data_IF_215282222025
#
_entry.id   IF_215282222025
#
_cell.length_a   1.000
_cell.length_b   1.000
_cell.length_c   1.000
_cell.angle_alpha   90.00
_cell.angle_beta   90.00
_cell.angle_gamma   90.00
#
_symmetry.space_group_name_H-M   'P 1'
#
loop_
_entity.id
_entity.type
_entity.pdbx_description
1 polymer ?
#
# COMPACT_ATOMS: atom_id res chain seq x y z
N UNK A 1 6.61 2.27 15.53
CA UNK A 1 7.46 2.97 15.05
C UNK A 1 8.93 2.70 15.01
N UNK A 2 9.14 1.54 13.89
CA UNK A 2 10.10 1.38 13.56
C UNK A 2 11.45 1.97 13.74
N UNK A 3 12.28 2.04 14.42
CA UNK A 3 13.56 2.54 14.50
C UNK A 3 14.29 2.49 12.82
N UNK A 4 14.22 3.37 12.42
CA UNK A 4 14.85 3.24 10.84
C UNK A 4 13.85 3.13 9.74
N UNK A 5 12.66 3.50 9.89
CA UNK A 5 11.89 3.45 9.18
C UNK A 5 10.94 4.97 8.43
N UNK A 6 12.11 5.86 9.12
CA UNK A 6 11.66 7.71 8.60
C UNK A 6 11.33 7.81 7.07
N UNK A 7 10.51 8.29 6.50
CA UNK A 7 10.10 8.07 5.02
C UNK A 7 11.22 9.34 4.67
N UNK A 8 11.57 9.29 4.21
CA UNK A 8 12.55 10.30 3.35
C UNK A 8 12.22 12.02 3.67
N UNK A 9 13.20 12.92 3.97
CA UNK A 9 12.35 13.96 4.85
C UNK A 9 12.47 15.06 3.41
N UNK A 10 12.73 14.43 2.38
CA UNK A 10 13.13 15.44 0.66
C UNK A 10 11.54 15.36 0.70
N UNK A 11 10.08 14.54 1.11
CA UNK A 11 9.08 14.72 0.64
C UNK A 11 7.92 15.28 1.56
N UNK A 12 8.02 16.13 1.89
CA UNK A 12 7.37 17.13 2.87
C UNK A 12 6.47 18.31 1.83
N UNK A 13 5.12 17.87 2.34
CA UNK A 13 4.13 18.76 0.70
C UNK A 13 4.47 20.47 1.08
N UNK A 14 5.32 20.92 2.13
CA UNK A 14 5.67 22.08 1.92
C UNK A 14 6.96 22.60 1.22
N UNK A 15 7.76 21.72 0.58
CA UNK A 15 9.36 21.85 0.33
C UNK A 15 8.70 22.18 -1.30
N UNK A 16 8.63 23.13 -1.68
CA UNK A 16 8.63 23.36 -3.47
C UNK A 16 9.49 22.78 -4.20
N UNK A 17 8.56 22.48 -4.71
CA UNK A 17 9.36 21.52 -5.74
C UNK A 17 8.37 19.92 -5.64
N UNK A 18 7.53 19.59 -5.19
CA UNK A 18 7.11 17.96 -4.47
C UNK A 18 5.52 18.18 -5.20
N UNK A 19 5.05 18.37 -6.30
CA UNK A 19 3.33 18.32 -5.81
C UNK A 19 3.28 16.69 -6.09
N UNK A 20 1.92 16.79 -4.84
CA UNK A 20 1.28 15.84 -4.65
C UNK A 20 0.79 15.08 -6.41
N UNK A 21 0.07 13.98 -6.14
CA UNK A 21 -0.82 13.82 -7.47
C UNK A 21 -2.11 14.42 -7.24
N UNK A 22 -2.44 14.82 -9.02
CA UNK A 22 -3.84 15.52 -8.64
C UNK A 22 -4.69 14.27 -9.41
N UNK A 23 -5.77 13.97 -8.61
CA UNK A 23 -6.78 13.03 -8.38
C UNK A 23 -7.97 13.26 -8.47
N UNK A 24 -8.54 12.95 -9.81
CA UNK A 24 -9.87 13.85 -10.09
C UNK A 24 -11.00 13.19 -9.57
N UNK A 25 -11.78 13.35 -8.71
CA UNK A 25 -13.10 13.04 -7.96
C UNK A 25 -14.20 13.70 -8.56
N UNK A 26 -15.16 12.53 -9.00
CA UNK A 26 -16.73 13.11 -8.76
C UNK A 26 -17.57 13.64 -7.49
N UNK A 27 -17.99 14.44 -7.29
CA UNK A 27 -18.63 14.85 -5.83
C UNK A 27 -20.14 15.11 -6.64
N UNK A 28 -21.88 14.80 -5.78
CA UNK A 28 -23.01 15.46 -5.71
C UNK A 28 -22.81 16.25 -4.77
N UNK A 29 -23.74 16.73 -4.24
CA UNK A 29 -24.59 18.12 -3.84
C UNK A 29 -23.85 17.96 -2.55
N UNK A 30 -24.18 16.47 -2.00
CA UNK A 30 -23.37 16.64 -0.30
C UNK A 30 -22.34 16.17 -0.74
N UNK A 31 -21.24 16.51 -1.35
CA UNK A 31 -19.88 16.51 -1.40
C UNK A 31 -19.24 14.91 -1.23
N UNK A 32 -20.48 14.23 -1.70
CA UNK A 32 -20.06 12.29 -1.38
C UNK A 32 -19.49 11.86 -2.93
N UNK A 33 -18.42 11.18 -3.17
CA UNK A 33 -18.18 10.47 -4.25
C UNK A 33 -19.09 9.54 -4.89
N UNK A 34 -19.18 9.97 -6.42
CA UNK A 34 -19.89 9.65 -7.46
C UNK A 34 -19.76 9.57 -8.82
N UNK A 35 -20.04 8.11 -9.54
CA UNK A 35 -19.74 8.11 -10.82
C UNK A 35 -19.16 9.41 -11.48
N UNK A 36 -18.33 9.38 -12.82
CA UNK A 36 -18.56 10.59 -13.44
C UNK A 36 -19.74 10.80 -14.14
N UNK A 37 -20.81 9.64 -14.89
CA UNK A 37 -21.96 9.58 -15.48
C UNK A 37 -23.08 10.36 -14.56
N UNK A 38 -22.59 9.86 -13.25
CA UNK A 38 -23.54 10.65 -12.34
C UNK A 38 -24.47 12.11 -12.71
N UNK A 39 -25.82 12.01 -12.27
CA UNK A 39 -26.22 13.14 -12.88
C UNK A 39 -26.20 14.50 -11.44
N UNK A 40 -25.69 15.41 -11.98
CA UNK A 40 -25.36 16.72 -11.20
C UNK A 40 -23.95 16.47 -10.18
N UNK A 41 -23.31 15.75 -10.94
CA UNK A 41 -21.62 15.05 -10.53
C UNK A 41 -20.87 16.37 -10.63
N UNK A 42 -20.17 16.75 -10.08
CA UNK A 42 -19.52 17.79 -10.33
C UNK A 42 -17.30 16.95 -10.26
N UNK A 43 -17.00 17.65 -10.67
CA UNK A 43 -15.44 17.37 -11.02
C UNK A 43 -14.72 18.33 -9.85
N UNK A 44 -13.85 17.30 -9.18
CA UNK A 44 -13.35 18.40 -8.06
C UNK A 44 -11.81 17.55 -8.00
N UNK A 45 -10.68 18.16 -8.34
CA UNK A 45 -9.29 17.64 -8.38
C UNK A 45 -8.87 17.65 -6.67
N UNK A 46 -8.07 16.71 -6.25
CA UNK A 46 -7.87 16.79 -5.09
C UNK A 46 -6.52 16.20 -5.06
N UNK A 47 -5.09 17.06 -4.54
CA UNK A 47 -4.12 16.75 -4.20
C UNK A 47 -3.99 14.74 -2.99
N UNK A 48 -2.99 14.44 -3.86
CA UNK A 48 -2.68 13.00 -2.74
C UNK A 48 -1.56 12.65 -3.52
N UNK A 49 -0.73 11.46 -1.99
CA UNK A 49 0.58 11.27 -2.06
C UNK A 49 1.01 10.14 -2.95
N UNK A 50 2.01 10.32 -3.52
CA UNK A 50 2.25 8.94 -4.36
C UNK A 50 1.89 7.62 -3.47
N UNK A 51 1.42 6.53 -4.38
CA UNK A 51 0.81 5.48 -3.70
C UNK A 51 2.41 4.43 -2.83
N UNK A 52 3.43 4.82 -3.29
CA UNK A 52 4.87 4.65 -2.55
C UNK A 52 5.17 4.63 -1.03
N UNK A 53 4.18 6.05 -1.16
CA UNK A 53 4.33 6.59 0.29
C UNK A 53 3.42 6.25 0.85
N UNK A 54 2.10 5.69 1.19
CA UNK A 54 1.25 5.35 1.46
C UNK A 54 1.53 4.70 2.68
N UNK A 55 2.01 3.69 2.44
CA UNK A 55 2.52 2.86 3.91
C UNK A 55 2.94 3.80 5.24
N UNK A 56 3.79 4.41 4.94
CA UNK A 56 4.77 5.30 5.97
C UNK A 56 3.79 6.55 6.22
N UNK A 57 2.70 6.86 5.34
CA UNK A 57 1.90 7.99 6.04
C UNK A 57 1.23 7.90 7.23
N UNK A 58 1.12 9.28 7.99
CA UNK A 58 0.39 9.28 9.14
C UNK A 58 -1.34 8.57 8.58
N UNK A 59 -2.13 8.32 9.20
CA UNK A 59 -3.53 7.94 8.96
C UNK A 59 -4.68 8.62 8.48
N UNK A 60 -4.33 10.32 8.89
CA UNK A 60 -4.94 11.54 8.79
C UNK A 60 -4.19 11.62 6.99
N UNK A 61 -3.47 11.74 6.56
CA UNK A 61 -2.67 12.06 5.03
C UNK A 61 -2.85 10.63 4.52
N UNK A 62 -3.19 9.72 4.64
CA UNK A 62 -3.80 8.76 3.77
C UNK A 62 -5.25 8.53 2.74
N UNK A 63 -4.57 8.43 1.65
CA UNK A 63 -6.25 8.34 0.82
C UNK A 63 -7.32 8.45 1.14
N UNK A 64 -7.84 6.88 2.18
CA UNK A 64 -9.04 6.51 2.71
C UNK A 64 -9.03 7.79 3.30
N UNK A 65 -8.79 8.38 4.33
CA UNK A 65 -9.05 9.91 4.99
C UNK A 65 -9.07 10.97 4.40
N UNK A 66 -8.52 11.32 3.46
CA UNK A 66 -8.52 12.20 2.59
C UNK A 66 -9.69 12.40 1.22
N UNK A 67 -9.86 10.89 0.72
CA UNK A 67 -10.79 11.26 -0.28
C UNK A 67 -12.10 11.06 0.61
N UNK A 68 -13.18 11.72 0.16
CA UNK A 68 -14.44 11.85 0.31
C UNK A 68 -15.46 10.66 0.40
N UNK A 69 -16.18 10.48 1.39
CA UNK A 69 -17.13 9.41 1.33
C UNK A 69 -18.22 9.01 0.20
N UNK A 70 -18.45 7.65 -0.06
CA UNK A 70 -18.89 7.52 -1.48
C UNK A 70 -20.50 7.70 -0.98
N UNK A 71 -21.20 8.16 -2.05
CA UNK A 71 -22.99 8.49 -2.27
C UNK A 71 -23.10 6.48 -2.45
N UNK A 72 -24.26 6.57 -1.64
CA UNK A 72 -25.06 5.18 -1.35
C UNK A 72 -25.81 5.07 -2.69
N UNK A 73 -26.48 6.34 -3.81
CA UNK A 73 -27.17 6.18 -4.47
C UNK A 73 -26.45 6.24 -6.02
N UNK A 74 -25.25 6.94 -6.09
CA UNK A 74 -24.41 6.73 -7.28
C UNK A 74 -23.20 6.49 -7.04
N UNK A 75 -22.87 5.16 -6.17
CA UNK A 75 -21.41 4.82 -5.91
C UNK A 75 -20.03 4.95 -7.42
N UNK A 76 -18.96 5.08 -7.37
CA UNK A 76 -18.13 5.57 -8.53
C UNK A 76 -18.09 3.83 -8.44
N UNK A 77 -17.34 3.76 -9.88
CA UNK A 77 -17.27 2.57 -10.62
C UNK A 77 -16.02 2.36 -10.33
N UNK A 78 -15.35 2.53 -9.37
CA UNK A 78 -14.26 2.18 -8.48
C UNK A 78 -14.45 0.76 -7.74
N UNK A 79 -13.98 -0.32 -8.70
CA UNK A 79 -13.96 -1.54 -7.91
C UNK A 79 -13.99 -1.94 -6.90
N UNK A 80 -14.74 -1.08 -5.62
CA UNK A 80 -14.26 -1.26 -4.64
C UNK A 80 -14.98 -1.89 -3.31
N UNK A 81 -15.27 -3.20 -4.26
CA UNK A 81 -15.60 -4.15 -3.59
C UNK A 81 -14.60 -5.60 -3.72
N UNK A 82 -13.42 -4.83 -4.20
CA UNK A 82 -12.14 -5.15 -3.73
C UNK A 82 -11.86 -5.85 -2.87
N UNK A 83 -11.74 -7.30 -2.62
CA UNK A 83 -11.56 -8.26 -1.21
C UNK A 83 -10.51 -7.37 -0.62
N UNK A 84 -10.35 -7.27 1.08
CA UNK A 84 -9.14 -6.97 1.75
C UNK A 84 -7.94 -7.53 1.03
N UNK A 85 -6.69 -6.78 0.81
CA UNK A 85 -5.89 -6.99 0.44
C UNK A 85 -4.78 -7.93 1.79
N UNK A 86 -4.48 -9.01 1.18
CA UNK A 86 -4.38 -10.25 2.25
C UNK A 86 -2.89 -10.70 1.83
N UNK A 87 -2.12 -10.87 2.75
CA UNK A 87 -0.64 -11.23 2.75
C UNK A 87 -0.88 -12.48 3.24
N UNK A 88 -0.18 -14.20 2.37
CA UNK A 88 0.39 -15.30 2.42
C UNK A 88 1.72 -15.72 2.21
N UNK A 89 1.64 -16.67 2.84
CA UNK A 89 3.16 -17.17 2.57
C UNK A 89 4.03 -17.40 3.80
N UNK A 90 3.55 -16.24 4.31
CA UNK A 90 4.29 -16.19 5.85
C UNK A 90 3.43 -15.60 6.62
N UNK A 91 3.23 -16.11 8.36
CA UNK A 91 2.83 -15.64 9.79
C UNK A 91 3.66 -14.54 9.90
N UNK A 92 2.29 -13.83 10.13
CA UNK A 92 2.75 -12.46 11.63
C UNK A 92 3.29 -13.57 13.05
N UNK A 93 4.75 -12.93 13.45
CA UNK A 93 5.62 -13.42 14.25
C UNK A 93 6.17 -14.38 14.04
N UNK A 94 5.92 -14.89 12.52
CA UNK A 94 6.47 -16.51 12.11
C UNK A 94 8.29 -16.29 12.88
N UNK A 95 9.06 -16.98 13.13
CA UNK A 95 10.07 -17.94 13.18
C UNK A 95 10.68 -18.66 12.41
N UNK A 96 11.39 -18.54 10.92
CA UNK A 96 12.04 -19.40 9.94
C UNK A 96 13.41 -19.51 10.13
N UNK A 97 13.41 -21.16 9.80
CA UNK A 97 15.13 -21.84 10.29
C UNK A 97 15.40 -21.86 8.77
N UNK A 98 16.85 -21.54 8.12
CA UNK A 98 17.61 -22.19 7.60
C UNK A 98 17.84 -23.41 7.60
N UNK A 99 17.66 -23.96 6.43
CA UNK A 99 18.80 -25.28 6.69
C UNK A 99 19.75 -24.96 6.35
N UNK A 100 20.63 -26.14 7.10
CA UNK A 100 21.89 -26.21 7.58
C UNK A 100 22.58 -26.26 6.16
N UNK A 101 23.51 -25.48 5.93
CA UNK A 101 24.52 -25.34 4.86
C UNK A 101 24.00 -24.22 3.79
N UNK A 102 22.86 -23.91 3.78
CA UNK A 102 22.32 -22.86 2.92
C UNK A 102 22.87 -21.79 3.41
N UNK A 103 23.18 -20.74 2.38
CA UNK A 103 23.52 -19.18 2.71
C UNK A 103 22.62 -18.09 2.57
N UNK A 104 21.39 -18.88 1.40
CA UNK A 104 20.44 -17.90 1.81
C UNK A 104 19.19 -18.80 1.70
N UNK A 105 18.13 -18.05 1.70
CA UNK A 105 16.51 -18.55 1.81
C UNK A 105 15.73 -17.72 1.06
N UNK A 106 14.52 -19.00 0.31
CA UNK A 106 13.92 -18.26 -1.02
C UNK A 106 12.55 -18.50 0.01
N UNK A 107 11.95 -17.28 0.39
CA UNK A 107 10.18 -17.48 0.73
C UNK A 107 9.32 -16.87 -0.61
N UNK A 108 8.20 -17.72 -0.54
CA UNK A 108 7.24 -17.54 -1.39
C UNK A 108 6.44 -16.64 -1.15
N UNK A 109 6.03 -15.65 -1.38
CA UNK A 109 4.72 -15.07 -0.84
C UNK A 109 3.92 -14.71 -1.87
N UNK A 110 2.43 -14.32 -1.56
CA UNK A 110 1.43 -14.41 -2.17
C UNK A 110 0.44 -12.75 -1.99
N UNK A 111 0.00 -12.50 -3.00
CA UNK A 111 -1.39 -11.80 -2.43
C UNK A 111 -2.61 -12.28 -3.14
N UNK A 112 -3.84 -12.10 -2.36
CA UNK A 112 -5.23 -12.34 -2.62
C UNK A 112 -5.98 -11.16 -2.33
N UNK A 113 -7.69 -10.38 -2.74
CA UNK A 113 -7.79 -9.79 -2.70
C UNK A 113 -7.23 -8.21 -3.41
N UNK A 114 -7.44 -6.81 -3.22
CA UNK A 114 -6.72 -5.87 -3.97
C UNK A 114 -7.14 -5.50 -5.10
N UNK A 115 -6.82 -4.75 -5.24
CA UNK A 115 -6.98 -4.59 -7.03
C UNK A 115 -5.25 -3.57 -7.44
N UNK A 116 -5.25 -4.16 -8.97
CA UNK A 116 -4.12 -3.31 -9.52
C UNK A 116 -2.75 -4.16 -9.49
N UNK A 117 -2.08 -3.43 -9.93
CA UNK A 117 -0.58 -3.77 -9.33
C UNK A 117 -0.40 -3.76 -7.80
N UNK A 118 1.02 -4.45 -7.32
CA UNK A 118 1.77 -4.54 -6.03
C UNK A 118 2.71 -3.68 -6.12
N UNK A 119 3.17 -3.05 -5.04
CA UNK A 119 4.26 -2.78 -4.68
C UNK A 119 4.69 -3.56 -3.39
N UNK A 120 5.74 -4.04 -3.32
CA UNK A 120 6.49 -4.85 -2.08
C UNK A 120 7.93 -3.26 -1.61
N UNK A 121 7.92 -4.12 -0.28
CA UNK A 121 8.61 -3.56 0.65
C UNK A 121 9.74 -4.10 1.27
N UNK A 122 10.29 -4.49 1.70
CA UNK A 122 11.14 -4.95 2.90
C UNK A 122 12.08 -4.82 3.94
N UNK A 123 11.71 -4.28 5.06
CA UNK A 123 12.31 -3.50 6.02
C UNK A 123 12.33 -1.95 5.17
N UNK A 124 11.43 -1.56 4.72
CA UNK A 124 11.19 -0.53 3.72
C UNK A 124 11.53 0.05 3.33
N UNK A 125 12.78 -0.70 2.27
CA UNK A 125 13.40 -0.60 0.89
C UNK A 125 12.20 -1.34 -0.11
N UNK A 126 11.84 -0.45 -0.81
CA UNK A 126 10.68 -1.19 -2.34
C UNK A 126 11.90 -2.38 -2.70
N UNK A 127 10.97 -3.34 -2.78
CA UNK A 127 11.82 -4.42 -3.84
C UNK A 127 11.21 -4.24 -5.36
N UNK A 128 11.46 -4.66 -6.24
CA UNK A 128 11.59 -4.56 -8.10
C UNK A 128 10.58 -5.90 -8.49
N UNK A 129 9.52 -5.15 -8.83
CA UNK A 129 8.46 -6.15 -9.52
C UNK A 129 6.91 -5.58 -8.87
N UNK A 130 5.84 -5.79 -9.53
CA UNK A 130 4.46 -5.17 -8.69
C UNK A 130 3.60 -6.49 -9.35
N UNK A 131 4.16 -7.69 -8.98
CA UNK A 131 3.35 -9.05 -9.13
C UNK A 131 2.37 -8.82 -7.53
N UNK A 132 1.68 -10.34 -8.33
CA UNK A 132 0.99 -10.69 -6.98
C UNK A 132 1.39 -11.76 -6.20
N UNK A 133 2.62 -12.27 -6.70
CA UNK A 133 3.48 -13.53 -6.26
C UNK A 133 4.96 -13.09 -6.20
N UNK A 134 5.46 -12.89 -4.74
CA UNK A 134 6.39 -12.98 -5.03
C UNK A 134 7.80 -13.97 -4.10
N UNK A 135 8.90 -13.77 -4.95
CA UNK A 135 9.94 -14.81 -4.31
C UNK A 135 10.90 -14.03 -3.61
N UNK A 136 11.16 -13.77 -2.22
CA UNK A 136 12.21 -12.98 -1.10
C UNK A 136 13.70 -14.05 -1.59
N UNK A 137 14.42 -13.31 -1.68
CA UNK A 137 15.80 -13.72 -1.08
C UNK A 137 16.13 -13.45 0.09
N UNK A 138 16.53 -13.79 0.92
CA UNK A 138 16.67 -13.74 2.27
C UNK A 138 18.33 -14.76 2.84
N UNK A 139 18.90 -13.27 3.25
CA UNK A 139 20.41 -13.39 3.13
C UNK A 139 21.03 -13.54 5.00
N UNK A 140 20.37 -12.88 5.10
CA UNK A 140 21.00 -12.22 7.05
C UNK A 140 19.83 -12.91 7.58
N UNK A 141 20.11 -13.57 8.57
CA UNK A 141 19.35 -13.74 10.10
C UNK A 141 19.31 -12.50 10.90
N UNK A 142 17.71 -12.03 11.20
CA UNK A 142 17.22 -11.27 12.44
C UNK A 142 15.59 -10.84 11.61
N UNK A 143 15.37 -10.07 12.37
CA UNK A 143 13.66 -9.55 12.26
C UNK A 143 13.42 -8.90 10.70
N UNK A 144 12.78 -9.04 10.04
CA UNK A 144 11.70 -8.82 8.66
C UNK A 144 10.71 -7.99 9.51
N UNK A 145 10.11 -6.86 8.41
CA UNK A 145 9.07 -6.50 7.98
C UNK A 145 9.14 -6.66 6.51
N UNK A 146 7.46 -7.24 6.12
CA UNK A 146 7.08 -7.10 4.60
C UNK A 146 5.95 -6.80 4.16
N UNK A 147 5.94 -5.72 3.80
CA UNK A 147 4.83 -4.56 3.46
C UNK A 147 4.08 -5.03 2.43
N UNK A 148 3.07 -4.89 1.45
CA UNK A 148 2.38 -4.81 0.39
C UNK A 148 1.79 -3.62 0.27
N UNK A 149 1.44 -2.91 -1.22
CA UNK A 149 0.63 -2.19 -1.71
C UNK A 149 -0.49 -2.30 -2.43
N UNK A 150 -1.59 -1.96 -2.98
CA UNK A 150 -2.07 -2.13 -4.44
C UNK A 150 -2.59 -0.75 -5.22
N UNK A 151 -2.92 -0.77 -5.96
CA UNK A 151 -3.46 0.57 -6.74
C UNK A 151 -4.19 1.36 -5.96
N UNK A 152 -5.24 0.72 -4.97
CA UNK A 152 -6.18 1.68 -4.17
C UNK A 152 -5.88 1.83 -3.00
N UNK A 153 -4.75 1.90 -2.81
CA UNK A 153 -4.08 2.37 -1.73
C UNK A 153 -3.74 1.64 0.01
N UNK A 154 -4.48 0.32 -0.50
CA UNK A 154 -4.71 -0.89 0.81
C UNK A 154 -2.77 -1.50 0.97
N UNK A 155 -2.72 -1.57 2.61
CA UNK A 155 -1.48 -2.27 2.15
C UNK A 155 -1.63 -3.53 3.28
N UNK A 156 -0.91 -4.76 3.28
CA UNK A 156 -0.66 -5.80 3.91
C UNK A 156 0.41 -5.71 4.71
N UNK A 157 0.33 -6.25 5.87
CA UNK A 157 2.33 -6.14 6.48
C UNK A 157 2.13 -7.26 7.56
N UNK A 158 3.18 -7.83 7.60
CA UNK A 158 3.90 -9.44 7.97
C UNK A 158 5.12 -9.03 8.87
N UNK A 159 5.21 -9.04 10.22
CA UNK A 159 6.74 -9.19 10.59
C UNK A 159 6.98 -10.80 10.98
N UNK A 160 8.26 -11.28 10.56
CA UNK A 160 8.51 -12.42 10.95
C UNK A 160 10.09 -12.28 11.36
N UNK A 161 10.56 -13.36 11.82
CA UNK A 161 12.48 -13.54 11.39
C UNK A 161 12.84 -14.70 11.09
N UNK A 162 13.89 -14.47 10.43
CA UNK A 162 15.08 -15.73 9.95
C UNK A 162 15.91 -15.71 10.83
N UNK A 163 16.01 -17.06 11.33
CA UNK A 163 17.02 -17.52 12.62
C UNK A 163 17.93 -18.72 11.79
N UNK A 164 19.42 -19.27 12.42
CA UNK A 164 20.29 -19.75 11.48
C UNK A 164 20.13 -21.03 11.27
#
# INVERSE_FOLDING_TARGET
LLEGSEPPTLLLPEQEGIRGIRFPVWLDKEGKRVAADCPDATEKVLDVWPLPLEPWLPAAEKRAARLPARSAVCPPLDNHNAALLMLSGVREGAVIKRLPGEKNMTLFVSTSGGEGQRWWFLNGEPLDGHQKNYSLQLYLSGKYQLVVLDETGQTATVNFELDR
#
